data_IF_703605078075
#
_entry.id   IF_703605078075
#
_cell.length_a   1.000
_cell.length_b   1.000
_cell.length_c   1.000
_cell.angle_alpha   90.00
_cell.angle_beta   90.00
_cell.angle_gamma   90.00
#
_symmetry.space_group_name_H-M   'P 1'
#
loop_
_entity.id
_entity.type
_entity.pdbx_description
1 polymer ?
#
# COMPACT_ATOMS: atom_id res chain seq x y z
N UNK A 1 -5.17 -25.18 -20.61
CA UNK A 1 -4.06 -25.02 -20.71
C UNK A 1 -3.16 -24.41 -22.14
N UNK A 2 -3.46 -24.56 -23.00
CA UNK A 2 -2.83 -24.40 -24.41
C UNK A 2 -3.05 -22.98 -24.74
N UNK A 3 -4.97 -22.15 -24.13
CA UNK A 3 -4.69 -21.12 -24.68
C UNK A 3 -3.88 -20.03 -23.96
N UNK A 4 -3.77 -20.62 -22.84
CA UNK A 4 -2.97 -19.23 -21.75
C UNK A 4 -1.92 -19.14 -22.05
N UNK A 5 -0.71 -20.14 -22.99
CA UNK A 5 0.84 -19.72 -23.21
C UNK A 5 1.09 -18.70 -23.84
N UNK A 6 0.23 -17.91 -24.29
CA UNK A 6 0.31 -16.50 -24.95
C UNK A 6 -0.05 -14.98 -24.54
N UNK A 7 -0.84 -15.78 -23.19
CA UNK A 7 -1.38 -14.31 -21.90
C UNK A 7 -0.16 -13.70 -21.30
N UNK A 8 0.30 -12.43 -21.25
CA UNK A 8 1.48 -11.67 -20.66
C UNK A 8 1.28 -11.85 -19.63
N UNK A 9 1.98 -12.55 -18.16
CA UNK A 9 1.93 -12.27 -16.97
C UNK A 9 1.18 -13.03 -16.34
N UNK A 10 1.00 -14.91 -16.86
CA UNK A 10 0.32 -15.71 -15.49
C UNK A 10 1.33 -15.75 -14.72
N UNK A 11 1.43 -15.09 -13.51
CA UNK A 11 2.23 -15.37 -12.27
C UNK A 11 1.97 -17.02 -11.79
N UNK A 12 2.85 -17.92 -12.47
CA UNK A 12 2.76 -19.26 -11.47
C UNK A 12 2.81 -19.41 -9.96
N UNK A 13 1.87 -19.54 -8.84
CA UNK A 13 2.59 -20.18 -7.73
C UNK A 13 3.12 -21.26 -7.70
N UNK A 14 3.63 -21.91 -6.25
CA UNK A 14 4.00 -23.08 -6.43
C UNK A 14 2.72 -23.95 -6.56
N UNK A 15 1.64 -23.96 -6.76
CA UNK A 15 0.48 -24.44 -6.70
C UNK A 15 -0.38 -24.19 -8.20
N UNK A 16 0.51 -23.61 -8.96
CA UNK A 16 -0.18 -23.23 -10.58
C UNK A 16 -0.45 -21.94 -10.71
N UNK A 17 -1.70 -21.65 -11.42
CA UNK A 17 -1.56 -20.44 -12.20
C UNK A 17 -2.40 -19.71 -10.63
N UNK A 18 -1.83 -18.37 -10.56
CA UNK A 18 -2.32 -17.87 -9.50
C UNK A 18 -3.86 -16.90 -10.14
N UNK A 19 -4.55 -16.92 -8.95
CA UNK A 19 -6.10 -16.00 -9.15
C UNK A 19 -6.15 -14.88 -8.22
N UNK A 20 -4.88 -14.40 -7.86
CA UNK A 20 -5.27 -13.23 -7.33
C UNK A 20 -5.65 -11.97 -7.55
N UNK A 21 -5.27 -10.83 -7.20
CA UNK A 21 -6.67 -10.05 -7.05
C UNK A 21 -5.75 -8.79 -8.41
N UNK A 22 -4.43 -9.24 -8.50
CA UNK A 22 -3.58 -8.45 -9.43
C UNK A 22 -3.62 -9.14 -10.98
N UNK A 23 -3.81 -10.33 -10.76
CA UNK A 23 -4.05 -11.42 -11.80
C UNK A 23 -5.00 -11.31 -12.53
N UNK A 24 -6.11 -11.26 -11.53
CA UNK A 24 -7.42 -10.84 -12.01
C UNK A 24 -7.71 -9.30 -12.82
N UNK A 25 -6.94 -8.55 -12.45
CA UNK A 25 -6.75 -7.27 -12.91
C UNK A 25 -6.24 -7.05 -14.50
N UNK A 26 -4.99 -8.01 -14.75
CA UNK A 26 -4.24 -8.05 -15.80
C UNK A 26 -4.94 -9.08 -16.87
N UNK A 27 -5.24 -10.45 -15.83
CA UNK A 27 -6.48 -11.01 -17.12
C UNK A 27 -7.87 -10.63 -17.58
N UNK A 28 -8.45 -9.81 -16.68
CA UNK A 28 -9.69 -8.36 -17.25
C UNK A 28 -9.14 -7.52 -18.40
N UNK A 29 -7.75 -6.93 -18.31
CA UNK A 29 -7.18 -6.09 -19.64
C UNK A 29 -7.27 -6.48 -20.55
N UNK A 30 -6.69 -8.14 -20.70
CA UNK A 30 -5.89 -8.77 -21.67
C UNK A 30 -7.26 -9.36 -22.27
N UNK A 31 -8.05 -9.79 -21.62
CA UNK A 31 -9.40 -10.06 -22.26
C UNK A 31 -10.12 -8.35 -22.85
N UNK A 32 -10.25 -7.53 -22.30
CA UNK A 32 -10.82 -6.50 -23.04
C UNK A 32 -10.02 -6.28 -24.31
N UNK A 33 -9.07 -6.50 -24.69
CA UNK A 33 -8.52 -6.31 -25.80
C UNK A 33 -8.39 -7.64 -26.91
N UNK A 34 -8.66 -9.08 -26.17
CA UNK A 34 -8.85 -10.20 -27.34
C UNK A 34 -10.12 -11.04 -27.10
N UNK A 35 -10.97 -11.02 -25.87
CA UNK A 35 -11.75 -11.56 -25.66
C UNK A 35 -12.91 -10.49 -24.69
N UNK A 36 -13.42 -9.69 -25.16
CA UNK A 36 -14.69 -8.71 -24.43
C UNK A 36 -15.29 -9.31 -23.67
N UNK A 37 -16.05 -10.54 -24.28
CA UNK A 37 -17.03 -11.29 -24.04
C UNK A 37 -17.05 -11.85 -22.29
N UNK A 38 -15.31 -12.05 -21.94
CA UNK A 38 -15.10 -12.66 -21.18
C UNK A 38 -14.94 -11.44 -20.01
N UNK A 39 -15.09 -10.22 -19.95
CA UNK A 39 -14.44 -9.06 -19.03
C UNK A 39 -15.56 -8.95 -18.06
N UNK A 40 -17.16 -9.22 -18.13
CA UNK A 40 -18.28 -9.57 -17.10
C UNK A 40 -17.82 -10.53 -16.17
N UNK A 41 -17.23 -11.50 -16.54
CA UNK A 41 -16.97 -12.71 -15.97
C UNK A 41 -16.34 -12.36 -14.48
N UNK A 42 -14.95 -10.88 -14.92
CA UNK A 42 -13.92 -10.71 -13.99
C UNK A 42 -14.49 -9.67 -12.95
N UNK A 43 -15.51 -9.15 -13.77
CA UNK A 43 -16.11 -7.85 -12.43
C UNK A 43 -16.79 -8.86 -11.54
N UNK A 44 -17.63 -9.61 -12.06
CA UNK A 44 -18.68 -10.84 -11.41
C UNK A 44 -17.76 -11.36 -9.90
N UNK A 45 -16.74 -12.11 -10.60
CA UNK A 45 -15.90 -12.43 -9.45
C UNK A 45 -15.17 -11.74 -8.50
N UNK A 46 -14.38 -10.44 -9.14
CA UNK A 46 -13.98 -9.56 -8.03
C UNK A 46 -15.26 -8.79 -7.03
N UNK A 47 -15.99 -8.42 -7.49
CA UNK A 47 -17.22 -8.18 -6.92
C UNK A 47 -18.09 -9.58 -5.93
N UNK A 48 -17.95 -10.66 -6.54
CA UNK A 48 -18.00 -11.75 -5.27
C UNK A 48 -17.03 -11.94 -4.40
N UNK A 49 -16.05 -11.99 -4.54
CA UNK A 49 -14.85 -11.72 -3.96
C UNK A 49 -15.14 -10.68 -2.35
N UNK A 50 -15.29 -9.36 -2.95
CA UNK A 50 -15.62 -8.21 -2.20
C UNK A 50 -16.84 -8.98 -1.03
N UNK A 51 -17.60 -8.91 -1.31
CA UNK A 51 -19.02 -9.26 -0.77
C UNK A 51 -18.88 -10.14 0.15
N UNK A 52 -18.07 -11.92 -0.50
CA UNK A 52 -17.34 -12.88 0.33
C UNK A 52 -16.66 -12.57 1.62
N UNK A 53 -15.64 -11.68 1.14
CA UNK A 53 -14.42 -11.23 2.53
C UNK A 53 -14.87 -10.04 3.20
N UNK A 54 -16.16 -9.60 3.15
CA UNK A 54 -16.68 -8.10 3.56
C UNK A 54 -17.74 -9.53 4.80
N UNK A 55 -18.58 -10.33 4.00
CA UNK A 55 -19.18 -11.69 5.46
C UNK A 55 -18.43 -12.07 5.86
N UNK A 56 -17.77 -12.78 5.53
CA UNK A 56 -16.86 -14.06 6.05
C UNK A 56 -15.70 -13.42 7.14
N UNK A 57 -14.91 -12.09 6.56
CA UNK A 57 -14.14 -11.70 7.65
C UNK A 57 -14.55 -10.71 8.94
N UNK A 58 -15.81 -9.75 8.60
CA UNK A 58 -16.22 -8.55 9.30
C UNK A 58 -17.63 -9.12 10.23
N UNK A 59 -18.04 -9.36 9.18
CA UNK A 59 -19.53 -10.15 9.82
C UNK A 59 -19.58 -11.27 10.72
N UNK A 60 -19.55 -12.39 10.27
CA UNK A 60 -19.20 -13.57 10.66
C UNK A 60 -18.26 -14.07 11.45
N UNK A 61 -16.82 -13.48 11.17
CA UNK A 61 -15.46 -13.39 11.54
C UNK A 61 -15.83 -12.76 13.19
N UNK A 62 -16.50 -11.58 13.30
CA UNK A 62 -16.62 -10.53 14.68
C UNK A 62 -17.60 -11.37 15.48
N UNK A 63 -18.72 -11.86 15.07
CA UNK A 63 -19.53 -12.47 15.34
C UNK A 63 -18.87 -13.77 15.89
N UNK A 64 -18.50 -14.65 15.94
CA UNK A 64 -17.47 -15.80 16.72
C UNK A 64 -16.78 -15.80 17.66
N UNK A 65 -16.19 -14.41 17.61
CA UNK A 65 -15.04 -14.01 18.54
C UNK A 65 -15.83 -12.99 19.62
N UNK A 66 -16.99 -13.15 19.55
CA UNK A 66 -17.69 -12.60 20.79
C UNK A 66 -18.05 -13.03 22.28
N UNK A 67 -17.24 -12.68 23.38
CA UNK A 67 -17.44 -13.34 24.49
C UNK A 67 -18.50 -13.10 25.24
N UNK A 68 -19.58 -14.03 24.86
CA UNK A 68 -20.67 -14.60 25.61
C UNK A 68 -20.89 -13.70 27.25
N UNK A 69 -20.45 -13.34 28.35
CA UNK A 69 -20.05 -13.14 29.40
C UNK A 69 -19.71 -11.21 29.32
N UNK A 70 -18.98 -11.12 28.66
CA UNK A 70 -18.98 -9.58 28.60
C UNK A 70 -19.76 -8.43 26.95
N UNK A 71 -20.00 -9.58 25.98
CA UNK A 71 -21.00 -8.96 25.14
C UNK A 71 -19.78 -8.56 24.19
N UNK A 72 -18.43 -8.60 24.35
CA UNK A 72 -16.90 -7.89 23.86
C UNK A 72 -16.48 -8.93 22.89
N UNK A 73 -15.57 -8.12 21.90
CA UNK A 73 -14.61 -9.49 21.24
C UNK A 73 -12.74 -8.98 22.13
N UNK A 74 -12.61 -9.65 22.50
CA UNK A 74 -11.34 -10.07 22.87
C UNK A 74 -10.07 -10.51 22.25
N UNK A 75 -8.96 -9.25 21.27
CA UNK A 75 -8.28 -9.91 20.44
C UNK A 75 -7.02 -10.01 20.67
N UNK A 76 -6.16 -11.51 20.33
CA UNK A 76 -5.02 -11.23 20.95
C UNK A 76 -4.35 -10.64 20.46
N UNK A 77 -3.34 -9.83 21.50
CA UNK A 77 -1.90 -8.98 20.41
C UNK A 77 -0.93 -10.06 20.50
N UNK A 78 -0.05 -9.67 19.28
CA UNK A 78 0.99 -10.53 19.67
C UNK A 78 2.26 -9.40 19.31
N UNK A 79 3.10 -9.25 20.53
CA UNK A 79 4.11 -8.31 20.60
C UNK A 79 5.38 -8.59 19.42
N UNK A 80 5.47 -10.11 19.71
CA UNK A 80 6.92 -10.48 18.65
C UNK A 80 6.57 -11.58 17.54
N UNK A 81 5.16 -11.33 16.78
CA UNK A 81 4.69 -12.02 15.77
C UNK A 81 5.50 -12.10 14.38
N UNK A 82 5.70 -10.51 15.00
CA UNK A 82 6.15 -10.12 13.63
C UNK A 82 8.18 -9.91 13.53
N UNK A 83 8.66 -10.28 12.62
CA UNK A 83 9.93 -10.14 12.20
C UNK A 83 10.25 -8.80 12.15
N UNK A 84 9.63 -7.81 11.68
CA UNK A 84 9.79 -5.81 12.00
C UNK A 84 9.09 -5.53 13.18
N UNK A 85 9.13 -6.14 14.40
CA UNK A 85 8.76 -5.93 15.47
C UNK A 85 7.18 -5.10 15.30
N UNK A 86 6.35 -4.76 14.47
CA UNK A 86 4.95 -4.63 14.41
C UNK A 86 4.12 -5.53 15.30
N UNK A 87 3.17 -5.10 15.78
CA UNK A 87 2.04 -6.10 16.45
C UNK A 87 1.71 -6.68 15.73
N UNK A 88 1.24 -7.91 15.51
CA UNK A 88 0.25 -8.61 14.82
C UNK A 88 -1.19 -8.89 15.89
N UNK A 89 -2.26 -9.54 15.47
CA UNK A 89 -3.12 -9.10 15.96
C UNK A 89 -3.99 -10.63 15.60
N UNK A 90 -4.64 -11.16 16.14
CA UNK A 90 -5.61 -12.36 15.49
C UNK A 90 -7.12 -12.79 16.95
N UNK A 91 -7.84 -13.72 16.08
CA UNK A 91 -8.93 -13.74 16.87
C UNK A 91 -9.87 -13.04 17.30
N UNK A 92 -10.37 -12.03 16.50
CA UNK A 92 -9.99 -11.57 15.78
C UNK A 92 -8.93 -11.00 14.94
N UNK A 93 -8.59 -10.43 13.71
CA UNK A 93 -7.74 -9.40 13.36
C UNK A 93 -7.89 -8.27 13.27
N UNK A 94 -7.99 -7.05 14.82
CA UNK A 94 -8.61 -6.33 14.56
C UNK A 94 -8.02 -4.80 13.82
N UNK A 95 -6.43 -5.15 13.25
CA UNK A 95 -5.71 -4.26 12.80
C UNK A 95 -6.21 -4.50 11.05
N UNK A 96 -6.66 -5.24 10.37
CA UNK A 96 -7.41 -5.09 9.41
C UNK A 96 -8.94 -4.90 9.14
N UNK A 97 -9.43 -3.39 9.38
CA UNK A 97 -10.35 -3.14 9.59
C UNK A 97 -10.32 -2.50 7.78
N UNK A 98 -11.84 -2.40 7.51
CA UNK A 98 -12.54 -2.22 5.97
C UNK A 98 -12.07 -0.43 5.75
N UNK A 99 -11.09 -0.11 4.94
CA UNK A 99 -11.60 1.05 4.54
C UNK A 99 -12.61 2.13 3.99
N UNK A 100 -12.67 2.92 4.82
CA UNK A 100 -13.56 3.62 4.62
C UNK A 100 -14.21 3.77 3.09
N UNK A 101 -13.29 3.67 2.25
CA UNK A 101 -14.20 3.85 0.79
C UNK A 101 -14.80 2.46 0.47
N UNK A 102 -14.40 1.72 1.05
CA UNK A 102 -14.89 0.01 0.47
C UNK A 102 -15.77 -0.52 1.71
N UNK A 103 -15.95 0.23 3.00
CA UNK A 103 -17.10 -0.27 4.07
C UNK A 103 -18.82 -0.02 3.30
N UNK A 104 -18.96 -0.82 2.60
CA UNK A 104 -20.33 -0.91 1.78
C UNK A 104 -21.33 -1.02 3.47
N UNK A 105 -21.13 -1.45 4.03
CA UNK A 105 -21.89 -2.26 4.97
C UNK A 105 -21.86 -1.76 6.70
N UNK A 106 -20.56 -0.48 6.76
CA UNK A 106 -20.46 -0.02 8.09
C UNK A 106 -19.81 -0.57 9.00
N UNK A 107 -18.97 -1.40 8.80
CA UNK A 107 -18.21 -2.91 9.70
C UNK A 107 -17.48 -1.70 10.58
N UNK A 108 -16.96 -0.57 10.75
CA UNK A 108 -16.41 0.34 11.46
C UNK A 108 -17.35 0.68 12.67
N UNK A 109 -18.92 0.88 11.95
CA UNK A 109 -19.70 1.26 13.06
C UNK A 109 -20.04 0.23 13.89
N UNK A 110 -19.97 -0.92 13.80
CA UNK A 110 -19.84 -2.09 15.01
C UNK A 110 -19.08 -2.03 16.45
N UNK A 111 -17.58 -1.12 16.30
CA UNK A 111 -16.65 -0.98 17.27
C UNK A 111 -17.16 -0.01 17.95
N UNK A 112 -18.07 0.08 19.03
CA UNK A 112 -18.43 1.02 20.09
C UNK A 112 -17.72 1.00 21.32
N UNK A 113 -18.02 2.46 21.89
CA UNK A 113 -17.64 2.45 23.18
C UNK A 113 -18.51 1.95 23.98
N UNK A 114 -18.31 1.24 25.53
CA UNK A 114 -19.26 1.24 26.35
C UNK A 114 -20.02 3.09 26.77
N UNK A 115 -21.08 2.86 27.44
CA UNK A 115 -22.12 3.98 28.03
C UNK A 115 -20.96 4.86 29.06
N UNK A 116 -20.70 5.94 28.84
CA UNK A 116 -19.99 6.93 29.54
C UNK A 116 -18.26 6.90 29.16
N UNK A 117 -18.45 5.93 28.13
CA UNK A 117 -16.74 5.91 27.50
C UNK A 117 -16.70 6.68 26.21
N UNK A 118 -15.64 7.24 25.76
CA UNK A 118 -15.11 7.70 24.45
C UNK A 118 -14.25 6.67 23.91
N UNK A 119 -14.59 6.48 22.81
CA UNK A 119 -13.29 5.99 21.38
C UNK A 119 -12.40 7.26 21.44
N UNK A 120 -11.42 7.04 21.39
CA UNK A 120 -9.91 7.88 20.40
C UNK A 120 -9.10 7.44 20.02
N UNK A 121 -9.41 8.12 18.11
CA UNK A 121 -8.32 7.61 17.80
C UNK A 121 -7.22 8.55 17.35
N UNK A 122 -5.82 7.81 17.88
CA UNK A 122 -4.37 9.09 17.24
C UNK A 122 -3.44 8.29 16.20
N UNK A 123 -3.23 8.73 15.23
CA UNK A 123 -2.22 8.06 14.24
C UNK A 123 -1.06 9.24 14.05
N UNK A 124 -0.01 8.88 14.04
CA UNK A 124 1.49 9.69 13.68
C UNK A 124 1.03 10.43 12.42
N UNK A 125 0.80 11.48 12.05
CA UNK A 125 1.11 11.95 10.43
C UNK A 125 2.17 11.50 9.50
N UNK A 126 2.14 10.81 8.37
CA UNK A 126 3.25 10.49 7.79
C UNK A 126 4.47 9.99 8.61
N UNK A 127 4.32 8.77 9.62
CA UNK A 127 5.24 8.70 10.33
C UNK A 127 6.55 8.15 9.64
N UNK A 128 6.32 6.78 8.51
CA UNK A 128 7.17 6.09 7.62
C UNK A 128 8.05 7.40 6.95
N UNK A 129 7.40 8.16 5.84
CA UNK A 129 8.18 9.32 5.43
C UNK A 129 9.25 10.08 6.30
N UNK A 130 8.48 10.41 7.51
CA UNK A 130 9.47 11.19 8.58
C UNK A 130 10.68 10.30 8.95
N UNK A 131 10.68 9.64 9.17
CA UNK A 131 11.75 8.27 9.64
C UNK A 131 12.46 8.18 8.69
N UNK A 132 12.52 8.07 7.33
CA UNK A 132 12.81 7.88 6.33
C UNK A 132 13.64 9.41 6.07
N UNK A 133 12.84 10.54 6.18
CA UNK A 133 13.73 12.06 6.06
C UNK A 133 14.74 12.18 6.94
N UNK A 134 14.52 11.24 8.17
CA UNK A 134 15.42 11.71 9.09
C UNK A 134 16.79 10.91 9.12
N UNK A 135 16.38 9.23 8.19
CA UNK A 135 17.55 8.29 8.03
C UNK A 135 18.10 8.84 6.78
N UNK A 136 17.73 9.13 6.21
CA UNK A 136 17.96 9.70 4.61
C UNK A 136 19.08 11.07 4.88
N UNK A 137 18.31 11.62 5.59
CA UNK A 137 18.79 13.29 6.21
C UNK A 137 18.73 14.26 4.92
N UNK A 138 17.57 13.50 4.10
CA UNK A 138 17.28 14.76 2.88
C UNK A 138 16.80 15.62 2.81
N UNK A 139 17.67 16.74 2.60
CA UNK A 139 17.37 17.97 2.78
C UNK A 139 16.16 18.56 2.64
N UNK A 140 15.49 18.12 1.10
CA UNK A 140 14.38 18.76 0.99
C UNK A 140 13.37 18.34 1.89
N UNK A 141 13.35 16.72 2.23
CA UNK A 141 12.28 16.10 2.97
C UNK A 141 12.07 17.01 4.61
N UNK A 142 13.49 16.84 5.38
CA UNK A 142 13.98 17.80 6.15
C UNK A 142 12.78 19.03 6.02
N UNK A 143 13.79 19.59 5.20
CA UNK A 143 12.90 21.09 5.14
C UNK A 143 11.15 21.26 4.91
N UNK A 144 10.90 20.38 4.36
CA UNK A 144 9.30 20.28 4.09
C UNK A 144 8.68 20.02 5.27
N UNK A 145 9.12 19.11 6.65
CA UNK A 145 8.68 18.99 7.40
C UNK A 145 8.77 19.89 8.76
N UNK A 146 9.93 20.61 8.77
CA UNK A 146 10.31 21.60 9.54
C UNK A 146 9.50 22.79 8.97
N UNK A 147 9.28 23.16 7.89
CA UNK A 147 8.29 24.58 7.56
C UNK A 147 6.75 23.94 7.53
N UNK A 148 6.54 22.61 7.73
CA UNK A 148 4.82 22.41 7.72
C UNK A 148 4.89 22.35 6.33
N UNK A 149 5.15 22.09 5.26
CA UNK A 149 4.99 22.05 3.66
C UNK A 149 4.18 20.35 3.61
N UNK A 150 3.23 20.48 2.76
CA UNK A 150 2.83 19.14 2.28
C UNK A 150 3.56 18.27 1.10
N UNK A 151 4.49 17.19 1.90
CA UNK A 151 5.09 16.62 1.32
C UNK A 151 4.90 15.64 0.29
N UNK A 152 3.39 15.77 -0.02
CA UNK A 152 2.75 15.13 -1.64
C UNK A 152 2.81 15.74 -2.29
N UNK A 153 2.40 17.40 -1.88
CA UNK A 153 2.58 18.29 -2.91
C UNK A 153 3.75 18.69 -3.70
N UNK A 154 5.01 18.48 -2.67
CA UNK A 154 6.16 19.00 -2.96
C UNK A 154 6.57 17.51 -4.39
N UNK A 155 6.29 15.76 -4.01
CA UNK A 155 6.28 15.09 -5.03
C UNK A 155 5.71 14.89 -5.83
N UNK A 156 4.58 15.83 -5.77
CA UNK A 156 3.11 15.62 -7.33
C UNK A 156 4.21 16.59 -8.30
N UNK A 157 4.58 17.24 -7.90
CA UNK A 157 5.54 18.62 -8.46
C UNK A 157 7.25 17.78 -9.43
N UNK A 158 7.21 16.71 -8.32
CA UNK A 158 8.64 16.00 -8.92
C UNK A 158 8.46 15.28 -9.69
N UNK A 159 7.07 14.44 -9.91
CA UNK A 159 6.55 13.53 -10.26
C UNK A 159 5.97 13.59 -11.57
N UNK A 160 5.42 15.26 -11.80
CA UNK A 160 4.91 15.16 -13.27
C UNK A 160 5.37 16.82 -13.65
N UNK A 161 6.43 16.87 -12.97
CA UNK A 161 7.21 18.53 -13.66
C UNK A 161 6.52 19.67 -13.32
N UNK A 162 5.64 20.03 -12.83
CA UNK A 162 4.91 21.02 -12.59
C UNK A 162 5.11 21.77 -10.99
N UNK A 163 4.86 23.24 -11.38
CA UNK A 163 5.09 24.23 -9.99
C UNK A 163 4.10 23.57 -8.84
N UNK A 164 5.26 23.74 -7.72
CA UNK A 164 4.64 23.58 -6.28
C UNK A 164 3.24 24.09 -6.21
N UNK A 165 2.94 25.30 -6.40
CA UNK A 165 1.71 26.25 -6.84
C UNK A 165 0.61 25.42 -7.12
N UNK A 166 0.99 24.67 -8.47
CA UNK A 166 -0.43 23.63 -8.86
C UNK A 166 -0.14 22.88 -8.58
N UNK A 167 0.59 22.01 -8.08
CA UNK A 167 0.66 20.47 -7.24
C UNK A 167 -0.13 20.92 -6.55
N UNK A 168 -0.32 21.82 -6.11
CA UNK A 168 -1.07 22.23 -4.14
C UNK A 168 -2.34 22.64 -4.48
N UNK A 169 -3.29 22.72 -5.65
CA UNK A 169 -4.32 23.71 -6.18
C UNK A 169 -4.92 22.12 -5.86
N UNK A 170 -6.14 22.54 -5.18
CA UNK A 170 -6.97 21.22 -4.93
C UNK A 170 -8.37 21.49 -5.87
N UNK A 171 -8.44 22.89 -5.98
CA UNK A 171 -9.42 22.93 -7.46
C UNK A 171 -8.69 22.45 -9.11
N UNK A 172 -7.98 22.13 -9.01
CA UNK A 172 -7.54 21.45 -10.26
C UNK A 172 -8.23 20.28 -10.73
N UNK A 173 -8.46 19.98 -11.96
CA UNK A 173 -9.59 18.72 -12.27
C UNK A 173 -8.68 17.30 -11.83
N UNK A 174 -7.03 17.70 -11.86
CA UNK A 174 -6.31 16.43 -11.98
C UNK A 174 -5.61 16.27 -10.93
N UNK A 175 -6.17 17.42 -9.62
CA UNK A 175 -5.44 17.24 -8.17
C UNK A 175 -5.44 16.04 -7.83
N UNK A 176 -6.42 15.24 -7.68
CA UNK A 176 -6.67 14.25 -6.79
C UNK A 176 -5.86 13.14 -7.50
N UNK A 177 -6.10 12.80 -8.65
CA UNK A 177 -5.10 12.11 -9.84
C UNK A 177 -4.42 12.45 -9.56
N UNK A 178 -3.44 13.51 -9.98
CA UNK A 178 -1.79 13.20 -9.61
C UNK A 178 -1.30 13.47 -8.40
N UNK A 179 -1.98 13.56 -6.97
CA UNK A 179 -1.72 13.29 -6.06
C UNK A 179 -1.83 11.77 -5.60
N UNK A 180 -2.33 11.37 -6.34
CA UNK A 180 -2.75 9.54 -6.02
C UNK A 180 -1.43 8.89 -6.31
N UNK A 181 -1.37 9.55 -7.91
CA UNK A 181 -0.31 8.65 -8.65
C UNK A 181 1.05 8.97 -7.97
N UNK A 182 1.49 10.43 -6.85
CA UNK A 182 2.64 10.57 -6.67
C UNK A 182 2.66 10.17 -5.22
N UNK A 183 1.80 9.78 -4.52
CA UNK A 183 1.75 9.12 -3.21
C UNK A 183 2.31 7.63 -3.50
N UNK A 184 1.50 6.86 -4.45
CA UNK A 184 1.68 5.88 -4.53
C UNK A 184 3.42 5.66 -5.46
N UNK A 185 3.54 5.99 -5.69
CA UNK A 185 5.24 6.14 -6.33
C UNK A 185 5.91 6.71 -5.55
N UNK A 186 5.56 7.25 -4.57
CA UNK A 186 6.61 7.64 -3.65
C UNK A 186 7.03 5.99 -2.72
N UNK A 187 5.36 5.81 -1.98
CA UNK A 187 5.51 4.77 -1.36
C UNK A 187 6.47 3.42 -1.83
N UNK A 188 6.00 3.26 -3.56
CA UNK A 188 6.48 2.29 -3.72
C UNK A 188 8.13 2.27 -3.59
N UNK A 189 8.46 3.39 -4.12
CA UNK A 189 10.24 3.83 -4.03
C UNK A 189 10.54 3.09 -2.71
N UNK A 190 10.08 3.48 -1.50
CA UNK A 190 10.31 3.43 -0.11
C UNK A 190 10.44 2.22 -0.12
N UNK A 191 9.86 0.69 -0.63
CA UNK A 191 9.51 0.12 -0.54
C UNK A 191 10.36 -0.91 -1.82
N UNK A 192 11.24 -0.29 -2.49
CA UNK A 192 11.89 -0.69 -3.49
C UNK A 192 11.66 -0.94 -5.08
N UNK A 193 9.98 -0.90 -4.99
CA UNK A 193 9.40 -0.82 -6.34
C UNK A 193 10.18 -0.62 -7.43
N UNK A 194 10.31 -1.37 -8.78
CA UNK A 194 10.67 -1.03 -10.27
C UNK A 194 9.76 -0.62 -10.66
N UNK A 195 9.52 -0.08 -11.91
CA UNK A 195 8.52 1.02 -13.19
C UNK A 195 7.37 -0.26 -13.33
N UNK A 196 7.71 -1.66 -13.58
CA UNK A 196 6.62 -2.19 -13.33
C UNK A 196 6.30 -2.99 -12.75
N UNK A 197 6.66 -3.30 -11.44
CA UNK A 197 5.66 -2.91 -10.33
C UNK A 197 5.00 -2.03 -9.76
N UNK A 198 5.51 -1.10 -10.40
CA UNK A 198 4.91 0.00 -10.24
C UNK A 198 3.81 0.74 -10.75
N UNK A 199 3.75 0.35 -12.07
CA UNK A 199 2.73 0.07 -13.24
C UNK A 199 1.32 -0.68 -12.56
N UNK A 200 1.51 -2.16 -12.14
CA UNK A 200 1.18 -2.98 -11.82
C UNK A 200 -0.03 -2.09 -10.30
N UNK A 201 0.84 -1.55 -9.37
CA UNK A 201 0.50 -1.28 -8.15
C UNK A 201 -0.65 -0.18 -8.69
N UNK A 202 0.42 0.87 -9.27
CA UNK A 202 -1.11 2.40 -9.55
C UNK A 202 -2.25 1.53 -10.07
N UNK A 203 -2.28 0.71 -10.96
CA UNK A 203 -3.66 0.34 -11.87
C UNK A 203 -4.20 -0.33 -10.36
N UNK A 204 -3.98 -1.06 -9.95
CA UNK A 204 -4.59 -2.21 -8.79
C UNK A 204 -5.05 -1.41 -6.98
N UNK A 205 -4.24 -0.42 -7.27
CA UNK A 205 -4.70 0.49 -5.76
C UNK A 205 -5.39 1.51 -6.60
N UNK A 206 -4.96 1.85 -7.24
CA UNK A 206 -5.72 3.23 -7.52
C UNK A 206 -6.64 3.67 -8.72
N UNK A 207 -6.66 2.83 -9.45
CA UNK A 207 -7.25 2.09 -11.04
C UNK A 207 -6.76 3.45 -11.92
N UNK A 208 -5.53 3.74 -11.75
CA UNK A 208 -4.86 4.35 -12.80
C UNK A 208 -4.01 3.34 -13.69
N UNK A 209 -4.07 3.91 -14.97
CA UNK A 209 -3.33 2.78 -15.92
C UNK A 209 -2.11 3.92 -16.37
N UNK A 210 -0.86 3.66 -16.34
CA UNK A 210 0.44 4.21 -16.49
C UNK A 210 0.97 3.32 -17.21
N UNK A 211 2.20 3.48 -18.08
CA UNK A 211 2.89 2.86 -18.73
C UNK A 211 3.67 2.38 -17.89
N UNK A 212 5.22 1.37 -18.25
CA UNK A 212 6.55 0.87 -17.99
C UNK A 212 7.62 2.33 -18.16
N UNK A 213 7.97 3.08 -19.25
CA UNK A 213 8.46 4.19 -19.02
C UNK A 213 7.46 5.55 -18.01
N UNK A 214 6.68 5.41 -18.37
CA UNK A 214 6.10 6.50 -17.84
C UNK A 214 6.74 6.45 -15.90
N UNK A 215 5.90 5.12 -15.55
CA UNK A 215 6.69 4.81 -14.25
C UNK A 215 7.98 5.24 -13.81
N UNK A 216 9.13 4.90 -15.27
CA UNK A 216 10.31 5.28 -15.18
C UNK A 216 10.71 6.61 -14.96
N UNK A 217 9.75 7.78 -15.75
CA UNK A 217 10.43 8.86 -15.83
C UNK A 217 9.61 9.17 -14.31
N UNK A 218 8.95 8.92 -13.63
CA UNK A 218 7.65 9.11 -12.37
C UNK A 218 9.19 8.87 -10.92
N UNK A 219 10.04 7.88 -11.35
CA UNK A 219 10.61 6.97 -10.33
C UNK A 219 11.85 7.88 -10.22
N UNK A 220 12.62 8.33 -11.67
CA UNK A 220 13.64 9.03 -12.03
C UNK A 220 13.32 10.95 -11.18
N UNK A 221 12.04 11.49 -11.81
CA UNK A 221 11.75 12.83 -10.89
C UNK A 221 11.54 12.72 -9.88
N UNK A 222 11.55 11.28 -8.73
CA UNK A 222 11.57 11.49 -7.70
C UNK A 222 13.38 11.40 -6.84
N UNK A 223 13.75 10.64 -7.81
CA UNK A 223 15.46 10.26 -7.37
C UNK A 223 16.00 11.72 -7.27
N UNK A 224 15.44 12.63 -8.57
CA UNK A 224 16.36 13.49 -8.76
C UNK A 224 16.09 15.01 -7.63
N UNK A 225 14.41 14.67 -7.27
CA UNK A 225 14.15 15.77 -6.14
C UNK A 225 14.65 15.17 -4.99
N UNK A 226 14.57 14.08 -4.74
CA UNK A 226 15.22 13.46 -3.04
C UNK A 226 16.34 12.78 -3.57
N UNK A 227 17.54 13.98 -3.43
CA UNK A 227 18.97 12.87 -3.90
C UNK A 227 19.55 11.85 -3.00
N UNK A 228 19.73 12.54 -1.44
CA UNK A 228 19.78 12.08 -0.42
C UNK A 228 19.16 10.31 -0.11
N UNK A 229 18.13 11.14 -0.41
CA UNK A 229 17.19 9.85 -0.52
C UNK A 229 17.27 8.15 -1.01
N UNK A 230 17.80 8.49 -2.15
CA UNK A 230 18.27 7.58 -3.11
C UNK A 230 19.39 7.37 -3.09
N UNK A 231 20.56 7.86 -2.73
CA UNK A 231 21.69 7.20 -2.16
C UNK A 231 21.75 6.70 -0.67
N UNK A 232 21.09 6.87 -0.08
CA UNK A 232 21.15 6.25 1.42
C UNK A 232 19.78 5.20 1.45
N UNK A 233 18.75 4.94 0.29
CA UNK A 233 18.46 3.49 -0.30
C UNK A 233 19.50 2.51 -0.58
N UNK A 234 20.50 3.10 -1.48
CA UNK A 234 21.67 2.46 -2.48
C UNK A 234 22.52 1.96 -0.91
N UNK A 235 22.71 2.79 -0.11
CA UNK A 235 24.09 2.45 1.20
C UNK A 235 23.19 1.44 1.51
N UNK A 236 21.70 1.28 2.56
CA UNK A 236 21.08 0.47 3.07
C UNK A 236 21.03 -0.59 2.43
N UNK A 237 21.07 -0.94 1.33
CA UNK A 237 20.52 -2.10 0.33
C UNK A 237 22.06 -2.69 0.39
N UNK A 238 23.29 -1.82 -0.01
CA UNK A 238 24.93 -2.39 0.25
C UNK A 238 24.86 -3.41 1.72
N UNK A 239 24.42 -2.29 2.63
CA UNK A 239 24.67 -2.40 4.09
C UNK A 239 23.89 -3.70 4.46
N UNK A 240 22.94 -4.13 4.33
CA UNK A 240 21.86 -5.46 4.54
C UNK A 240 22.95 -6.56 3.79
N UNK A 241 23.29 -6.09 2.60
CA UNK A 241 23.97 -7.59 1.76
C UNK A 241 25.11 -8.27 2.57
N UNK A 242 25.88 -6.79 3.36
CA UNK A 242 27.24 -7.15 3.94
C UNK A 242 27.14 -7.72 4.71
N UNK A 243 26.14 -7.14 5.73
CA UNK A 243 25.96 -7.66 7.17
C UNK A 243 25.22 -8.51 7.39
N UNK A 244 24.13 -8.87 6.04
CA UNK A 244 23.36 -10.22 6.38
C UNK A 244 21.93 -10.10 7.61
N UNK A 245 21.58 -8.00 7.71
CA UNK A 245 20.57 -7.90 8.50
C UNK A 245 20.67 -6.54 8.36
N UNK A 246 19.33 -5.98 8.57
CA UNK A 246 18.89 -4.27 8.39
C UNK A 246 18.23 -4.11 10.31
N UNK A 247 19.00 -3.12 10.20
CA UNK A 247 19.15 -2.77 11.73
C UNK A 247 18.06 -1.37 11.89
N UNK A 248 17.50 -1.43 12.94
CA UNK A 248 16.77 -0.16 12.99
C UNK A 248 17.04 0.91 13.67
N UNK A 249 17.07 2.43 13.77
CA UNK A 249 17.95 3.32 14.95
C UNK A 249 17.84 3.16 15.99
N UNK A 250 17.35 2.11 16.75
CA UNK A 250 17.00 1.95 17.94
C UNK A 250 17.57 0.04 17.96
N UNK A 251 18.33 -0.36 17.40
CA UNK A 251 19.05 -0.91 17.29
C UNK A 251 18.21 -2.86 17.46
N UNK A 252 17.18 -2.79 17.03
CA UNK A 252 16.08 -4.06 16.48
C UNK A 252 16.93 -4.48 15.13
N UNK A 253 17.29 -5.95 15.24
CA UNK A 253 18.09 -6.63 13.87
C UNK A 253 16.80 -7.14 12.82
N UNK A 254 16.85 -7.08 12.17
CA UNK A 254 16.04 -8.48 11.24
C UNK A 254 17.01 -8.70 10.37
N UNK A 255 17.41 -10.52 10.60
CA UNK A 255 18.28 -11.35 9.95
C UNK A 255 17.65 -11.42 8.06
N UNK A 256 19.11 -11.51 7.02
CA UNK A 256 18.56 -11.47 5.48
C UNK A 256 19.44 -12.19 5.08
N UNK A 257 19.28 -13.92 5.45
CA UNK A 257 19.84 -14.97 5.02
C UNK A 257 19.70 -14.86 3.88
N UNK A 258 21.10 -14.74 2.75
CA UNK A 258 20.84 -15.16 1.36
C UNK A 258 20.16 -13.45 0.31
N UNK A 259 20.09 -12.62 1.16
CA UNK A 259 19.41 -11.26 0.51
C UNK A 259 20.93 -11.10 -0.69
#
# INVERSE_FOLDING_TARGET
EAECAGTPGAIRDAHGASIDDQTMVMLAEWCADHRPELVPLFEMVQEYRKWSKLKTTYIDGYLRFINPATGRIHPDLLPLATETGRFACRRPNLQNQCQPGNDYVGVRNFIVSPEGWLLMEADYSQVELRIVAYLSQDAVMLDAYKNGEDIHSITTSAVFGISREEAADKHHSEYKHRRTVAKGTMFGILYGIGAKGLSVNLKASAGVRTSVEQCEQYIAGIKARYTNLAAWQQYAKEAARRRQYAQTALGRRRYLPGI
#
